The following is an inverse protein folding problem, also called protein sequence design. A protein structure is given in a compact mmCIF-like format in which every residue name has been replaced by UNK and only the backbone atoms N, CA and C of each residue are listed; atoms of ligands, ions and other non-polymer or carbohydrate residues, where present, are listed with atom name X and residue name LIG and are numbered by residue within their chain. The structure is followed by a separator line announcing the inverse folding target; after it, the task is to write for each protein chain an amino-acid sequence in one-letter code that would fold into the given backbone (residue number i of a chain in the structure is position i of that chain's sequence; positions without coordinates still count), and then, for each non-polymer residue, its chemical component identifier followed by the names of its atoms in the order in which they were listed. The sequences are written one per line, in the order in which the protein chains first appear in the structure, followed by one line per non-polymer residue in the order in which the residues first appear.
data_IF_833128388278
#
_entry.id   IF_833128388278
#
_cell.length_a   1.000
_cell.length_b   1.000
_cell.length_c   1.000
_cell.angle_alpha   90.00
_cell.angle_beta   90.00
_cell.angle_gamma   90.00
#
_symmetry.space_group_name_H-M   'P 1'
#
loop_
_entity.id
_entity.type
_entity.pdbx_description
1 polymer ?
#
# COMPACT_ATOMS: atom_id res chain seq x y z
N UNK A 1 8.44 4.27 -21.64
CA UNK A 1 7.12 3.30 -22.25
C UNK A 1 7.28 2.23 -21.27
N UNK A 2 6.32 1.96 -20.72
CA UNK A 2 5.92 1.29 -19.11
C UNK A 2 5.82 0.00 -19.07
N UNK A 3 6.11 -0.79 -20.52
CA UNK A 3 6.00 -1.74 -21.29
C UNK A 3 6.39 -3.21 -21.37
N UNK A 4 7.20 -3.89 -20.58
CA UNK A 4 7.52 -4.73 -20.50
C UNK A 4 6.92 -5.45 -19.22
N UNK A 5 7.42 -5.11 -17.88
CA UNK A 5 6.70 -5.57 -16.69
C UNK A 5 5.54 -5.23 -15.89
N UNK A 6 4.77 -3.94 -16.76
CA UNK A 6 3.29 -3.74 -16.60
C UNK A 6 2.45 -3.87 -16.71
N UNK A 7 0.99 -4.17 -15.92
CA UNK A 7 -0.16 -4.47 -15.79
C UNK A 7 0.09 -6.58 -15.53
N UNK A 8 1.17 -7.15 -14.82
CA UNK A 8 1.56 -8.22 -14.35
C UNK A 8 0.62 -8.83 -13.42
N UNK A 9 0.02 -9.69 -13.32
CA UNK A 9 -0.90 -10.11 -12.02
C UNK A 9 -0.75 -11.47 -11.69
N UNK A 10 -0.25 -11.14 -10.00
CA UNK A 10 0.62 -12.03 -9.37
C UNK A 10 -0.34 -12.71 -8.67
N UNK A 11 -0.51 -14.02 -7.83
CA UNK A 11 -0.74 -14.33 -7.13
C UNK A 11 0.44 -14.47 -5.61
N UNK A 12 0.30 -14.20 -4.50
CA UNK A 12 0.27 -14.82 -3.24
C UNK A 12 -0.10 -15.75 -2.02
N UNK A 13 0.26 -16.33 -1.33
CA UNK A 13 -0.11 -16.94 -0.58
C UNK A 13 -0.21 -15.80 0.91
N UNK A 14 -1.12 -15.84 1.60
CA UNK A 14 -1.69 -14.80 2.90
C UNK A 14 -0.96 -15.79 3.97
N UNK A 15 -0.59 -14.84 5.10
CA UNK A 15 0.03 -16.25 6.44
C UNK A 15 -1.25 -16.76 6.71
N UNK A 16 -1.44 -17.37 7.93
CA UNK A 16 -1.88 -18.43 8.69
C UNK A 16 -2.89 -18.92 7.86
N UNK A 17 -2.50 -19.51 6.89
CA UNK A 17 -3.08 -20.31 5.37
C UNK A 17 -4.78 -20.00 5.02
N UNK A 18 -4.50 -18.28 5.31
CA UNK A 18 -5.88 -17.85 4.78
C UNK A 18 -6.32 -18.01 3.35
N UNK A 19 -5.39 -18.38 2.77
CA UNK A 19 -5.42 -18.67 1.17
C UNK A 19 -4.09 -17.73 0.07
N UNK A 20 -5.04 -17.13 -0.59
CA UNK A 20 -4.04 -16.36 -1.55
C UNK A 20 -4.84 -15.25 -2.39
N UNK A 21 -3.96 -14.20 -2.28
CA UNK A 21 -4.42 -12.81 -2.60
C UNK A 21 -3.89 -12.91 -3.96
N UNK A 22 -4.42 -11.51 -4.84
CA UNK A 22 -3.99 -10.81 -5.76
C UNK A 22 -3.66 -9.67 -5.99
N UNK A 23 -2.25 -9.54 -6.85
CA UNK A 23 -2.26 -8.34 -7.17
C UNK A 23 -1.81 -8.04 -8.82
N UNK A 24 -1.82 -6.57 -8.42
CA UNK A 24 -1.04 -6.18 -10.10
C UNK A 24 -0.03 -5.25 -9.91
N UNK A 25 0.99 -5.23 -10.71
CA UNK A 25 2.35 -4.75 -10.44
C UNK A 25 2.57 -3.96 -11.74
N UNK A 26 2.93 -3.06 -11.49
CA UNK A 26 3.30 -1.85 -12.95
C UNK A 26 4.58 -1.26 -11.80
N UNK A 27 5.46 -1.02 -13.45
CA UNK A 27 7.10 -0.90 -13.62
C UNK A 27 7.39 0.33 -13.81
N UNK A 28 7.42 1.65 -13.40
CA UNK A 28 7.62 2.78 -13.90
C UNK A 28 9.17 3.00 -13.71
N UNK A 29 10.57 1.91 -13.45
CA UNK A 29 11.41 2.30 -12.94
C UNK A 29 12.57 2.61 -14.48
N UNK A 30 11.78 2.79 -15.64
CA UNK A 30 12.34 3.31 -16.73
C UNK A 30 11.60 4.79 -16.75
N UNK A 31 10.67 5.06 -15.76
CA UNK A 31 10.37 6.67 -15.98
C UNK A 31 10.64 7.61 -15.06
N UNK A 32 10.88 6.77 -13.65
CA UNK A 32 11.13 7.47 -12.67
C UNK A 32 11.95 6.21 -11.85
N UNK A 33 12.98 6.54 -11.89
CA UNK A 33 14.00 5.51 -10.73
C UNK A 33 13.76 5.87 -9.32
N UNK A 34 13.46 7.16 -8.59
CA UNK A 34 12.81 7.09 -7.21
C UNK A 34 11.42 6.27 -6.89
N UNK A 35 10.59 5.78 -8.08
CA UNK A 35 8.71 5.55 -8.07
C UNK A 35 8.99 4.32 -7.67
N UNK A 36 9.56 3.55 -7.93
CA UNK A 36 10.15 1.79 -8.17
C UNK A 36 9.23 0.96 -8.79
N UNK A 37 8.78 -0.15 -8.45
CA UNK A 37 7.30 -0.31 -8.91
C UNK A 37 6.53 -0.43 -8.26
N UNK A 38 4.79 -0.23 -8.65
CA UNK A 38 3.53 0.06 -7.89
C UNK A 38 3.00 -1.25 -8.13
N UNK A 39 1.99 -1.85 -6.81
CA UNK A 39 1.09 -2.65 -6.88
C UNK A 39 0.01 -2.12 -6.27
N UNK A 40 -1.38 -2.86 -6.89
CA UNK A 40 -2.15 -2.92 -6.17
C UNK A 40 -3.07 -3.98 -5.85
N UNK A 41 -3.69 -4.62 -4.67
CA UNK A 41 -3.55 -5.59 -4.15
C UNK A 41 -5.68 -5.77 -4.12
N UNK A 42 -6.39 -6.80 -5.47
CA UNK A 42 -7.33 -7.08 -4.94
C UNK A 42 -8.18 -7.63 -3.82
N UNK A 43 -9.48 -7.27 -3.69
CA UNK A 43 -9.89 -7.53 -2.64
C UNK A 43 -10.68 -9.32 -2.21
N UNK A 44 -10.22 -9.76 -3.86
CA UNK A 44 -10.56 -11.25 -4.03
C UNK A 44 -9.46 -11.97 -3.00
N UNK A 45 -9.70 -13.11 -2.34
CA UNK A 45 -9.24 -14.00 -1.98
C UNK A 45 -9.72 -15.64 -2.09
N UNK A 46 -8.81 -16.38 -2.60
CA UNK A 46 -9.19 -17.72 -3.18
C UNK A 46 -8.46 -18.68 -2.42
N UNK A 47 -9.22 -19.29 -0.85
CA UNK A 47 -8.67 -20.57 -0.23
C UNK A 47 -7.72 -21.75 -1.13
N UNK A 48 -8.08 -21.70 -2.14
CA UNK A 48 -7.16 -23.26 -2.77
C UNK A 48 -6.55 -22.21 -4.67
N UNK A 49 -5.66 -23.04 -4.75
CA UNK A 49 -4.95 -22.34 -5.78
C UNK A 49 -5.73 -23.28 -7.17
N UNK A 50 -6.38 -22.08 -8.16
CA UNK A 50 -6.75 -22.55 -9.37
C UNK A 50 -5.40 -23.45 -11.01
N UNK A 51 -5.87 -24.00 -11.61
CA UNK A 51 -5.20 -23.97 -12.62
C UNK A 51 -5.21 -23.09 -13.85
N UNK A 52 -6.41 -22.09 -13.76
CA UNK A 52 -7.07 -20.88 -14.39
C UNK A 52 -7.42 -20.05 -13.33
N UNK A 53 -7.18 -18.85 -14.59
CA UNK A 53 -7.85 -17.63 -13.73
C UNK A 53 -8.44 -16.63 -14.40
N UNK A 54 -9.57 -15.94 -14.33
CA UNK A 54 -10.32 -14.97 -15.39
C UNK A 54 -10.17 -13.80 -14.55
N UNK A 55 -9.30 -12.67 -15.84
CA UNK A 55 -9.17 -11.31 -15.38
C UNK A 55 -10.23 -10.64 -14.31
N UNK A 56 -11.50 -10.59 -14.84
CA UNK A 56 -12.51 -9.94 -14.65
C UNK A 56 -13.17 -9.95 -13.22
N UNK A 57 -12.97 -11.55 -13.39
CA UNK A 57 -13.16 -11.88 -11.62
C UNK A 57 -12.74 -11.97 -10.57
N UNK A 58 -11.25 -11.09 -10.98
CA UNK A 58 -10.07 -10.76 -9.83
C UNK A 58 -10.54 -9.02 -9.77
N UNK A 59 -10.79 -8.49 -10.87
CA UNK A 59 -10.94 -6.90 -10.89
C UNK A 59 -12.41 -6.41 -9.87
N UNK A 60 -13.16 -7.32 -10.77
CA UNK A 60 -14.64 -6.83 -10.38
C UNK A 60 -14.73 -6.71 -8.64
N UNK A 61 -13.67 -7.47 -8.05
CA UNK A 61 -13.65 -7.36 -6.76
C UNK A 61 -13.27 -6.27 -5.75
N UNK A 62 -12.29 -5.29 -6.52
CA UNK A 62 -12.30 -4.32 -6.85
C UNK A 62 -11.06 -4.48 -5.72
N UNK A 63 -10.39 -2.91 -5.77
CA UNK A 63 -9.00 -2.97 -4.87
C UNK A 63 -8.97 -2.98 -3.49
N UNK A 64 -8.16 -3.60 -2.77
CA UNK A 64 -7.99 -3.62 -1.20
C UNK A 64 -7.26 -2.70 -0.79
N UNK A 65 -6.15 -2.41 -1.19
CA UNK A 65 -5.26 -2.06 -0.50
C UNK A 65 -4.58 -1.14 -2.52
N UNK A 66 -3.76 -0.18 -2.46
CA UNK A 66 -3.21 0.61 -3.36
C UNK A 66 -3.46 1.51 -3.77
N UNK A 67 -2.69 2.46 -4.49
CA UNK A 67 -0.90 2.30 -4.69
C UNK A 67 -0.35 2.21 -3.73
N UNK A 68 0.55 0.77 -3.95
CA UNK A 68 1.75 0.95 -2.98
C UNK A 68 2.96 0.90 -3.47
N UNK A 69 4.10 1.03 -2.81
CA UNK A 69 5.35 1.57 -3.92
C UNK A 69 5.77 0.03 -3.38
N UNK A 70 6.64 -0.40 -4.18
CA UNK A 70 7.56 -1.44 -4.21
C UNK A 70 8.74 -1.21 -3.95
N UNK A 71 10.49 -1.15 -3.01
CA UNK A 71 11.46 -1.07 -3.71
C UNK A 71 12.12 -1.88 -4.44
N UNK A 72 11.31 -3.10 -4.87
CA UNK A 72 11.50 -4.24 -6.06
C UNK A 72 10.71 -4.81 -6.70
N UNK A 73 11.08 -5.19 -7.97
CA UNK A 73 9.46 -5.95 -8.53
C UNK A 73 9.13 -7.47 -8.12
N UNK A 74 8.02 -7.74 -8.11
CA UNK A 74 7.70 -9.05 -7.64
C UNK A 74 8.65 -9.88 -7.97
N UNK A 75 9.00 -10.61 -7.22
CA UNK A 75 10.02 -11.76 -7.62
C UNK A 75 8.77 -13.17 -7.54
N UNK A 76 9.02 -13.76 -8.61
CA UNK A 76 8.50 -15.25 -8.96
C UNK A 76 9.48 -16.54 -8.74
N UNK A 77 10.28 -16.18 -7.88
CA UNK A 77 11.56 -17.73 -7.27
C UNK A 77 11.64 -17.50 -6.11
N UNK A 78 11.38 -18.68 -5.33
CA UNK A 78 11.92 -18.59 -3.87
C UNK A 78 10.72 -18.79 -3.13
N UNK A 79 11.16 -18.71 -1.47
CA UNK A 79 9.81 -18.74 -0.21
C UNK A 79 9.50 -17.35 -0.64
N UNK A 80 7.89 -17.50 -0.63
CA UNK A 80 7.72 -15.84 -0.28
C UNK A 80 7.11 -15.38 -1.92
N UNK A 81 7.40 -16.47 -2.77
CA UNK A 81 7.64 -15.90 -3.94
C UNK A 81 5.98 -15.39 -4.19
N UNK A 82 6.13 -14.29 -5.37
CA UNK A 82 4.28 -14.19 -6.17
C UNK A 82 4.00 -14.90 -7.33
N UNK A 83 3.18 -15.55 -7.78
CA UNK A 83 3.39 -16.67 -8.76
C UNK A 83 2.96 -15.55 -9.43
N UNK A 84 3.46 -15.31 -10.97
CA UNK A 84 2.76 -14.63 -12.02
C UNK A 84 1.72 -15.69 -12.94
N UNK A 85 0.34 -15.07 -12.75
CA UNK A 85 -0.81 -15.19 -13.45
C UNK A 85 -1.02 -15.22 -15.21
N UNK A 86 -0.65 -13.60 -14.94
CA UNK A 86 -1.21 -13.03 -16.55
C UNK A 86 -1.06 -11.59 -16.83
N UNK A 87 -0.90 -11.06 -18.10
CA UNK A 87 -0.61 -9.83 -17.99
C UNK A 87 -1.47 -8.97 -18.89
N UNK A 88 -2.54 -7.73 -19.00
CA UNK A 88 -3.32 -7.38 -19.53
C UNK A 88 -2.68 -6.39 -20.01
N UNK A 89 -3.43 -5.40 -21.12
CA UNK A 89 -2.82 -3.80 -21.29
C UNK A 89 -3.86 -2.86 -20.74
N UNK A 90 -4.62 -3.11 -20.29
CA UNK A 90 -5.78 -1.85 -19.98
C UNK A 90 -5.40 -1.82 -18.64
N UNK A 91 -4.25 -0.43 -18.58
CA UNK A 91 -3.91 -0.52 -16.89
C UNK A 91 -4.80 0.43 -16.53
N UNK A 92 -4.57 0.20 -15.15
CA UNK A 92 -5.29 1.22 -13.98
C UNK A 92 -4.59 2.70 -14.06
N UNK A 93 -3.16 2.49 -14.37
CA UNK A 93 -2.66 3.64 -13.88
C UNK A 93 -1.30 3.37 -15.72
N UNK A 94 -1.34 4.66 -16.34
CA UNK A 94 -0.64 5.18 -16.96
C UNK A 94 0.49 5.70 -16.88
N UNK A 95 0.53 6.29 -15.98
CA UNK A 95 1.52 7.35 -15.08
C UNK A 95 1.61 7.23 -14.14
N UNK A 96 2.99 7.18 -13.10
CA UNK A 96 2.69 7.35 -11.72
C UNK A 96 2.69 8.53 -11.34
N UNK A 97 2.20 8.43 -9.99
CA UNK A 97 1.51 9.68 -8.98
C UNK A 97 2.93 10.61 -9.19
N UNK A 98 2.64 11.86 -8.98
CA UNK A 98 3.44 13.01 -8.58
C UNK A 98 3.79 12.80 -7.58
N UNK A 99 5.01 12.60 -7.27
CA UNK A 99 5.39 12.89 -5.60
C UNK A 99 6.18 13.85 -5.20
N UNK A 100 6.41 13.92 -3.81
CA UNK A 100 7.61 14.79 -3.23
C UNK A 100 8.96 14.98 -3.96
N UNK A 101 9.22 13.74 -3.95
CA UNK A 101 10.99 13.73 -4.49
C UNK A 101 11.09 13.69 -6.35
N UNK A 102 9.76 13.80 -6.94
CA UNK A 102 9.34 13.92 -8.33
C UNK A 102 9.55 15.38 -8.54
N UNK A 103 8.89 16.26 -7.37
CA UNK A 103 8.48 17.96 -7.34
C UNK A 103 10.25 18.42 -6.98
N UNK A 104 10.53 17.99 -6.05
CA UNK A 104 12.20 18.44 -5.67
C UNK A 104 13.06 18.45 -7.32
N UNK A 105 12.79 17.48 -7.85
CA UNK A 105 13.60 17.75 -9.68
C UNK A 105 12.76 18.64 -10.37
N UNK A 106 11.26 18.91 -10.33
CA UNK A 106 11.63 20.44 -11.16
C UNK A 106 12.13 21.22 -11.43
N UNK A 107 12.61 22.20 -12.00
CA UNK A 107 13.41 23.21 -12.13
C UNK A 107 12.70 23.81 -11.58
N UNK A 108 13.90 24.80 -10.77
CA UNK A 108 12.73 26.08 -9.45
C UNK A 108 12.12 27.25 -10.35
N UNK A 109 10.70 26.62 -10.65
CA UNK A 109 9.70 27.09 -11.27
C UNK A 109 9.19 28.07 -9.46
N UNK A 110 9.64 29.24 -9.56
CA UNK A 110 9.64 30.35 -8.36
C UNK A 110 7.97 30.57 -8.26
N UNK A 111 7.37 30.11 -9.26
CA UNK A 111 5.75 30.34 -8.85
C UNK A 111 4.94 29.38 -8.37
N UNK A 112 4.68 29.76 -7.38
CA UNK A 112 3.98 28.72 -6.09
C UNK A 112 2.60 28.53 -6.54
N UNK A 113 2.05 29.67 -7.12
CA UNK A 113 0.46 29.59 -7.52
C UNK A 113 -0.18 28.43 -8.75
N UNK A 114 0.82 27.84 -9.32
CA UNK A 114 0.42 26.93 -10.55
C UNK A 114 1.03 25.19 -10.04
N UNK A 115 0.99 25.22 -8.75
CA UNK A 115 1.72 23.84 -8.41
C UNK A 115 0.14 23.16 -7.93
N UNK A 116 -0.08 22.10 -8.61
CA UNK A 116 -1.74 21.42 -8.53
C UNK A 116 -1.14 20.79 -6.53
N UNK A 117 -2.46 21.49 -5.83
CA UNK A 117 -2.22 21.43 -4.55
C UNK A 117 -1.84 20.09 -4.21
N UNK A 118 -1.23 20.18 -2.58
CA UNK A 118 -0.07 19.54 -2.33
C UNK A 118 -0.41 19.88 -0.98
N UNK A 119 -1.22 20.45 -0.35
CA UNK A 119 -1.12 20.76 1.34
C UNK A 119 -2.60 21.86 1.51
N UNK A 120 -3.15 21.54 2.56
CA UNK A 120 -4.22 22.78 3.04
C UNK A 120 -4.85 22.32 4.62
N UNK A 121 -4.18 22.25 6.16
CA UNK A 121 -5.19 22.21 7.42
C UNK A 121 -5.15 23.71 7.76
N UNK A 122 -6.26 23.90 8.54
CA UNK A 122 -6.94 24.84 9.10
C UNK A 122 -6.20 25.48 10.24
N UNK A 123 -5.40 25.24 10.95
CA UNK A 123 -4.43 25.23 11.83
C UNK A 123 -3.55 25.69 11.81
N UNK A 124 -2.73 25.25 11.11
CA UNK A 124 -1.44 26.19 10.51
C UNK A 124 -1.86 27.04 9.31
N UNK A 125 -3.37 27.16 8.54
CA UNK A 125 -3.77 28.03 8.09
C UNK A 125 -3.77 29.18 8.60
N UNK A 126 -3.54 29.04 10.08
CA UNK A 126 -3.56 30.80 10.84
C UNK A 126 -1.96 30.86 11.09
N UNK A 127 -1.55 29.71 11.60
CA UNK A 127 0.32 29.96 11.73
C UNK A 127 1.60 29.78 10.66
N UNK A 128 0.83 29.33 10.12
CA UNK A 128 2.51 29.25 8.98
C UNK A 128 1.58 28.06 7.99
N UNK A 129 1.61 29.12 6.31
CA UNK A 129 0.76 29.18 5.22
C UNK A 129 0.80 27.45 4.03
N UNK A 130 1.87 26.21 4.84
CA UNK A 130 1.88 25.30 4.44
C UNK A 130 1.39 24.16 5.29
N UNK A 131 0.39 24.10 6.19
CA UNK A 131 -0.04 22.85 6.87
C UNK A 131 -0.80 21.64 6.38
N UNK A 132 -0.63 20.70 6.46
CA UNK A 132 -2.20 19.52 5.55
C UNK A 132 -2.83 18.83 6.91
N UNK A 133 -3.95 18.32 6.82
CA UNK A 133 -4.56 17.75 8.02
C UNK A 133 -4.43 16.20 7.61
N UNK A 134 -3.84 15.37 8.71
CA UNK A 134 -3.39 14.22 8.67
C UNK A 134 -4.33 13.24 7.81
N UNK A 135 -5.26 13.44 7.74
CA UNK A 135 -6.83 12.82 7.21
C UNK A 135 -6.43 13.20 5.59
N UNK A 136 -5.79 14.33 4.88
CA UNK A 136 -5.63 14.39 3.59
C UNK A 136 -4.94 13.92 3.00
N UNK A 137 -3.32 13.79 4.13
CA UNK A 137 -2.28 13.07 3.71
C UNK A 137 -2.26 11.69 3.84
N UNK A 138 -3.08 10.96 5.01
CA UNK A 138 -2.78 9.68 5.33
C UNK A 138 -2.09 8.91 3.99
N UNK A 139 -3.54 8.81 2.90
CA UNK A 139 -2.99 8.14 1.88
C UNK A 139 -1.42 8.22 1.08
N UNK A 140 -0.39 9.13 1.86
CA UNK A 140 1.24 9.40 1.54
C UNK A 140 1.54 7.92 2.46
N UNK A 141 1.41 7.70 3.04
CA UNK A 141 1.61 6.30 4.17
C UNK A 141 2.02 5.29 3.07
N UNK A 142 1.02 4.73 1.98
CA UNK A 142 1.49 3.83 1.22
C UNK A 142 2.60 4.35 0.03
N UNK A 143 3.28 5.59 0.37
CA UNK A 143 4.50 5.43 -0.74
C UNK A 143 5.79 5.34 0.19
N UNK A 144 5.70 4.54 1.17
CA UNK A 144 7.15 4.04 1.77
C UNK A 144 7.17 2.61 1.00
N UNK A 145 8.06 2.73 1.30
CA UNK A 145 8.73 1.26 0.10
C UNK A 145 8.79 0.25 1.04
N UNK A 146 7.96 -0.49 -0.01
CA UNK A 146 7.57 -1.83 0.99
C UNK A 146 8.22 -3.22 0.35
N UNK A 147 8.87 -4.24 1.14
CA UNK A 147 8.96 -5.61 0.72
C UNK A 147 7.43 -5.96 -0.36
N UNK A 148 7.48 -7.32 -0.88
CA UNK A 148 6.66 -8.13 -1.07
C UNK A 148 5.86 -8.68 -0.20
N UNK A 149 7.15 -9.27 0.74
CA UNK A 149 6.40 -9.59 2.17
C UNK A 149 5.65 -8.59 2.78
N UNK A 150 6.00 -7.33 2.57
CA UNK A 150 5.21 -6.24 4.16
C UNK A 150 3.72 -6.03 3.41
N UNK A 151 3.73 -6.57 1.79
CA UNK A 151 2.15 -6.33 1.12
C UNK A 151 1.09 -7.30 1.46
N UNK A 152 2.10 -8.33 1.52
CA UNK A 152 1.26 -9.88 2.22
C UNK A 152 0.95 -9.77 3.75
N UNK A 153 1.58 -9.13 4.63
CA UNK A 153 1.21 -9.15 5.74
C UNK A 153 0.17 -7.83 5.97
N UNK A 154 0.75 -6.97 5.39
CA UNK A 154 -0.59 -5.93 5.24
C UNK A 154 -2.21 -6.29 4.83
N UNK A 155 -1.92 -6.75 4.04
CA UNK A 155 -3.00 -7.61 3.51
C UNK A 155 -3.82 -9.12 3.91
N UNK A 156 -3.24 -9.30 4.72
CA UNK A 156 -3.44 -10.69 5.89
C UNK A 156 -4.18 -10.03 7.16
N UNK A 157 -3.41 -8.93 7.52
CA UNK A 157 -3.98 -7.83 8.92
C UNK A 157 -4.98 -7.17 8.60
N UNK A 158 -5.11 -6.17 7.20
CA UNK A 158 -6.73 -6.00 6.71
C UNK A 158 -7.62 -7.26 6.46
N UNK A 159 -7.48 -8.37 5.73
CA UNK A 159 -8.54 -9.40 5.73
C UNK A 159 -9.33 -9.89 7.31
N UNK A 160 -7.82 -10.07 8.27
CA UNK A 160 -8.20 -10.17 9.78
C UNK A 160 -9.50 -9.18 9.91
N UNK A 161 -8.85 -7.85 10.14
CA UNK A 161 -9.76 -6.79 10.73
C UNK A 161 -10.98 -6.45 9.77
N UNK A 162 -11.23 -6.88 8.80
CA UNK A 162 -12.52 -6.97 7.78
C UNK A 162 -13.69 -7.99 8.33
N UNK A 163 -12.79 -9.24 8.62
CA UNK A 163 -13.29 -10.66 9.06
C UNK A 163 -14.05 -10.23 10.82
N UNK A 164 -13.54 -9.31 11.65
CA UNK A 164 -13.54 -8.91 12.83
C UNK A 164 -13.00 -9.77 13.84
N UNK A 165 -11.62 -10.43 12.99
CA UNK A 165 -10.92 -10.96 14.10
C UNK A 165 -9.40 -10.09 14.78
N UNK A 166 -9.15 -10.41 15.82
CA UNK A 166 -8.19 -9.82 16.52
C UNK A 166 -6.93 -10.26 16.04
N UNK A 167 -5.87 -8.55 15.85
CA UNK A 167 -4.72 -9.14 14.62
C UNK A 167 -3.79 -9.41 15.61
N UNK A 168 -3.74 -9.14 17.11
CA UNK A 168 -3.01 -9.68 18.23
C UNK A 168 -3.01 -10.93 18.32
N UNK A 169 -3.81 -11.47 17.86
CA UNK A 169 -3.63 -13.43 17.89
C UNK A 169 -3.02 -13.95 16.94
N UNK A 170 -2.57 -12.91 16.17
CA UNK A 170 -2.19 -14.09 14.78
C UNK A 170 -0.56 -12.95 14.52
N UNK A 171 -0.06 -11.53 14.59
CA UNK A 171 0.89 -11.12 15.03
C UNK A 171 0.92 -10.07 16.25
N UNK A 172 2.37 -10.33 16.64
CA UNK A 172 2.66 -9.84 17.85
C UNK A 172 3.48 -8.25 17.29
N UNK A 173 2.23 -7.36 18.03
CA UNK A 173 2.46 -6.07 17.85
C UNK A 173 3.48 -5.41 18.70
N UNK A 174 4.25 -6.39 19.58
CA UNK A 174 4.94 -6.03 20.74
C UNK A 174 6.39 -5.52 19.68
N UNK A 175 6.68 -6.35 18.67
CA UNK A 175 7.36 -6.22 17.65
C UNK A 175 6.88 -4.71 17.08
N UNK A 176 8.25 -3.67 16.49
CA UNK A 176 8.69 -2.03 16.08
C UNK A 176 7.51 -2.49 14.36
N UNK A 177 8.64 -3.68 13.79
CA UNK A 177 7.84 -4.07 12.47
C UNK A 177 6.44 -4.47 12.34
N UNK A 178 6.10 -5.02 13.18
CA UNK A 178 4.39 -5.79 13.21
C UNK A 178 3.59 -4.29 13.40
N UNK A 179 3.88 -3.92 14.39
CA UNK A 179 3.01 -2.82 14.99
C UNK A 179 3.21 -1.67 14.17
N UNK A 180 4.20 -1.07 13.77
CA UNK A 180 4.44 0.11 12.43
C UNK A 180 3.43 -0.14 11.21
N UNK A 181 3.56 -1.13 10.73
CA UNK A 181 2.83 -2.04 9.38
C UNK A 181 0.68 -2.09 9.71
N UNK A 182 1.13 -2.17 11.00
CA UNK A 182 -0.57 -2.10 11.28
C UNK A 182 -1.08 -0.70 11.61
N UNK A 183 -0.06 0.19 12.57
CA UNK A 183 -0.53 1.81 12.27
C UNK A 183 -0.78 2.13 11.38
N UNK A 184 0.21 1.71 10.37
CA UNK A 184 0.10 2.24 8.82
C UNK A 184 -1.11 1.73 7.72
N UNK A 185 -1.24 0.32 8.25
CA UNK A 185 -2.43 0.06 7.64
C UNK A 185 -4.10 0.43 8.05
N UNK A 186 -4.25 0.68 9.46
CA UNK A 186 -5.18 1.29 10.12
C UNK A 186 -5.72 2.67 9.87
N UNK A 187 -4.27 3.43 9.66
CA UNK A 187 -4.83 4.96 9.15
C UNK A 187 -4.75 5.11 8.03
N UNK A 188 -4.09 4.48 6.72
CA UNK A 188 -4.06 4.78 5.79
C UNK A 188 -5.60 4.02 4.90
N UNK A 189 -6.59 2.87 5.33
CA UNK A 189 -6.90 2.46 4.70
C UNK A 189 -8.56 2.30 5.42
N UNK A 190 -8.76 3.18 6.98
CA UNK A 190 -10.10 3.04 7.87
C UNK A 190 -10.34 4.42 8.24
N UNK A 191 -11.85 4.40 8.37
CA UNK A 191 -12.12 5.73 9.08
C UNK A 191 -11.32 5.90 10.29
N UNK A 192 -11.22 7.13 10.95
CA UNK A 192 -10.49 7.78 11.94
C UNK A 192 -11.39 6.96 12.79
N UNK A 193 -12.17 6.99 13.29
CA UNK A 193 -13.41 6.53 14.07
C UNK A 193 -12.64 4.96 14.59
N UNK A 194 -12.76 3.94 13.39
CA UNK A 194 -12.47 2.70 13.76
C UNK A 194 -10.90 2.28 13.62
N UNK A 195 -9.94 3.35 13.21
CA UNK A 195 -8.55 3.13 13.27
C UNK A 195 -8.49 3.29 14.84
N UNK A 196 -9.09 4.49 15.53
CA UNK A 196 -8.64 4.97 17.08
C UNK A 196 -9.27 3.82 18.18
N UNK A 197 -9.91 2.82 17.90
CA UNK A 197 -10.75 1.20 17.99
C UNK A 197 -9.52 0.00 18.38
N UNK A 198 -8.54 0.76 16.97
CA UNK A 198 -8.05 -1.00 16.40
C UNK A 198 -6.97 -0.46 17.27
N UNK A 199 -6.31 0.83 17.24
CA UNK A 199 -5.28 1.15 18.06
C UNK A 199 -4.89 0.88 19.55
N UNK A 200 -5.85 0.73 19.98
CA UNK A 200 -6.09 0.40 21.70
C UNK A 200 -6.07 -1.03 21.82
N UNK A 201 -5.95 -2.16 20.88
CA UNK A 201 -5.00 -3.34 20.83
C UNK A 201 -3.91 -3.29 20.90
N UNK A 202 -2.89 -2.46 20.35
CA UNK A 202 -1.37 -2.42 20.65
C UNK A 202 -1.06 -1.81 22.03
N UNK A 203 -0.05 -3.02 22.76
CA UNK A 203 0.58 -2.98 23.69
C UNK A 203 1.08 -1.56 24.44
N UNK A 204 0.97 -0.67 25.04
CA UNK A 204 1.34 0.79 25.90
C UNK A 204 2.73 0.20 25.89
N UNK A 205 4.07 0.50 25.42
CA UNK A 205 5.25 0.49 26.06
C UNK A 205 5.13 1.22 27.46
N UNK A 206 5.00 0.87 28.48
CA UNK A 206 5.07 1.96 29.89
C UNK A 206 7.15 2.34 30.07
N UNK A 207 7.65 1.75 29.32
CA UNK A 207 8.93 1.45 29.61
C UNK A 207 10.22 2.78 28.70
N UNK A 208 9.30 3.77 27.42
CA UNK A 208 9.78 4.59 27.19
C UNK A 208 9.89 6.17 27.33
N UNK A 209 9.25 6.26 28.62
CA UNK A 209 8.88 7.50 29.48
C UNK A 209 10.42 7.72 30.51
N UNK A 210 11.49 7.96 29.99
CA UNK A 210 12.41 8.18 30.88
C UNK A 210 13.14 9.44 30.01
#
# INVERSE_FOLDING_TARGET
MIEENSGKFFRFKLDFDMGFGFAEAYDFTDIHSADGSIVFVYNRVDKETKKTYKLEEITSSGIALGPIRLFSYPNSRGIGAWKFLMKHENFIIKEPNITKDAQDRTPLVYNWDTLKRWHTSDYGMKESPRYVPYSEVRSLETRILNSTLGVVKKFTMKKLIDEGENVTKYYDLSELGNRNMFVQLINTYYPLEKAKKLIEVIPVDVDNIA
#
